data_IF_353248944853
#
_entry.id   IF_353248944853
#
_cell.length_a   1.000
_cell.length_b   1.000
_cell.length_c   1.000
_cell.angle_alpha   90.00
_cell.angle_beta   90.00
_cell.angle_gamma   90.00
#
_symmetry.space_group_name_H-M   'P 1'
#
loop_
_entity.id
_entity.type
_entity.pdbx_description
1 polymer ?
#
# COMPACT_ATOMS: atom_id res chain seq x y z
N UNK A 1 13.20 9.80 -4.81
CA UNK A 1 12.68 8.86 -3.33
C UNK A 1 11.17 9.79 -3.35
N UNK A 2 10.23 8.53 -3.70
CA UNK A 2 8.56 8.83 -2.90
C UNK A 2 8.33 8.98 -1.93
N UNK A 3 7.78 10.15 -1.80
CA UNK A 3 6.87 10.32 -0.71
C UNK A 3 5.56 10.17 -0.55
N UNK A 4 5.08 9.18 0.12
CA UNK A 4 4.16 8.48 0.56
C UNK A 4 3.21 8.62 1.42
N UNK A 5 3.86 9.32 2.18
CA UNK A 5 2.93 9.94 3.71
C UNK A 5 2.63 9.20 4.88
N UNK A 6 1.67 9.76 5.67
CA UNK A 6 1.77 8.71 6.81
C UNK A 6 1.54 7.39 6.75
N UNK A 7 2.43 6.90 7.38
CA UNK A 7 1.93 5.41 7.79
C UNK A 7 0.60 4.75 7.84
N UNK A 8 -0.10 5.17 8.31
CA UNK A 8 -1.40 4.83 8.16
C UNK A 8 -2.25 4.55 6.52
N UNK A 9 -1.59 5.54 5.86
CA UNK A 9 -2.13 5.16 4.43
C UNK A 9 -1.32 3.97 3.99
N UNK A 10 -0.13 3.97 3.76
CA UNK A 10 0.66 2.70 3.42
C UNK A 10 0.01 1.73 4.51
N UNK A 11 -0.37 1.30 5.49
CA UNK A 11 -1.03 0.51 6.47
C UNK A 11 -3.02 0.25 5.76
N UNK A 12 -3.42 1.13 5.41
CA UNK A 12 -4.38 0.89 5.15
C UNK A 12 -4.73 0.30 3.35
N UNK A 13 -3.69 0.59 2.69
CA UNK A 13 -3.65 -0.42 1.35
C UNK A 13 -3.59 -1.11 1.49
N UNK A 14 -2.45 -2.08 2.62
CA UNK A 14 -2.19 -2.96 2.76
C UNK A 14 -3.19 -3.95 3.96
N UNK A 15 -3.80 -3.32 4.25
CA UNK A 15 -4.93 -4.14 5.06
C UNK A 15 -6.34 -4.31 4.36
N UNK A 16 -6.29 -3.26 3.02
CA UNK A 16 -7.16 -3.94 1.83
C UNK A 16 -6.90 -4.89 1.15
N UNK A 17 -5.46 -4.93 0.62
CA UNK A 17 -5.04 -6.30 -0.21
C UNK A 17 -4.98 -7.50 0.89
N UNK A 18 -4.80 -6.91 2.43
CA UNK A 18 -5.31 -8.48 3.30
C UNK A 18 -6.60 -9.05 3.31
N UNK A 19 -7.53 -8.06 3.48
CA UNK A 19 -8.74 -8.47 3.67
C UNK A 19 -9.38 -8.72 2.41
N UNK A 20 -9.27 -8.31 1.15
CA UNK A 20 -9.93 -8.47 0.03
C UNK A 20 -9.32 -9.79 -1.06
N UNK A 21 -7.90 -9.94 -0.72
CA UNK A 21 -7.26 -10.99 -1.76
C UNK A 21 -6.24 -12.25 -1.12
N UNK A 22 -6.06 -11.99 0.36
CA UNK A 22 -5.57 -12.76 1.19
C UNK A 22 -6.48 -14.04 2.23
N UNK A 23 -6.72 -14.60 1.41
CA UNK A 23 -7.52 -15.59 2.77
C UNK A 23 -7.08 -16.31 3.39
N UNK A 24 -5.89 -16.84 3.76
CA UNK A 24 -4.79 -17.16 4.54
C UNK A 24 -4.76 -16.19 5.48
N UNK A 25 -4.75 -14.83 5.75
CA UNK A 25 -4.46 -13.36 6.25
C UNK A 25 -3.35 -13.17 5.47
N UNK A 26 -2.62 -12.04 6.42
CA UNK A 26 -1.71 -11.40 6.25
C UNK A 26 -0.64 -11.61 5.44
N UNK A 27 -0.02 -11.48 4.08
CA UNK A 27 0.67 -12.34 3.42
C UNK A 27 0.86 -13.75 2.76
N UNK A 28 -0.48 -14.57 2.73
CA UNK A 28 -0.96 -15.84 2.58
C UNK A 28 -0.61 -16.02 1.17
N UNK A 29 -0.63 -15.00 -0.24
CA UNK A 29 -0.57 -14.79 -1.57
C UNK A 29 0.43 -13.65 -1.76
N UNK A 30 0.34 -12.95 -1.11
CA UNK A 30 1.55 -12.33 -1.52
C UNK A 30 2.90 -11.88 -0.26
N UNK A 31 3.46 -13.40 -0.69
CA UNK A 31 4.87 -12.75 0.69
C UNK A 31 5.56 -11.94 0.64
N UNK A 32 6.38 -11.60 -0.64
CA UNK A 32 7.47 -10.76 -0.79
C UNK A 32 6.91 -9.50 -0.15
N UNK A 33 5.40 -8.94 -1.27
CA UNK A 33 4.96 -7.49 -1.07
C UNK A 33 4.55 -7.23 0.37
N UNK A 34 3.79 -8.52 1.45
CA UNK A 34 3.13 -8.23 2.77
C UNK A 34 4.49 -8.42 3.77
N UNK A 35 5.13 -9.14 3.80
CA UNK A 35 6.09 -9.31 4.50
C UNK A 35 7.37 -8.62 4.32
N UNK A 36 7.77 -8.15 2.80
CA UNK A 36 9.24 -7.51 2.34
C UNK A 36 9.16 -6.10 2.46
N UNK A 37 8.95 -6.20 1.42
CA UNK A 37 8.41 -4.24 0.96
C UNK A 37 7.59 -3.49 2.13
N UNK A 38 6.21 -4.55 2.54
CA UNK A 38 5.64 -3.15 3.39
C UNK A 38 6.68 -3.16 5.43
N UNK A 39 7.61 -4.15 5.27
CA UNK A 39 8.48 -3.77 6.49
C UNK A 39 9.20 -2.46 6.38
N UNK A 40 9.60 -2.16 5.49
CA UNK A 40 10.56 -0.85 4.83
C UNK A 40 11.94 -1.09 3.98
N UNK A 41 12.27 -2.36 3.45
CA UNK A 41 13.16 -2.86 2.79
C UNK A 41 12.86 -3.58 1.68
N UNK A 42 13.06 -3.55 0.74
CA UNK A 42 13.30 -4.73 -0.40
C UNK A 42 14.58 -4.99 -1.01
N UNK A 43 15.16 -6.42 -1.10
CA UNK A 43 16.43 -6.36 -1.71
C UNK A 43 16.31 -6.46 -3.00
N UNK A 44 17.56 -6.39 -4.06
CA UNK A 44 17.06 -6.20 -5.21
C UNK A 44 16.75 -7.86 -5.69
N UNK A 45 17.17 -8.59 -5.16
CA UNK A 45 16.76 -10.36 -5.71
C UNK A 45 15.46 -10.40 -5.25
N UNK A 46 14.66 -9.62 -4.84
CA UNK A 46 13.34 -9.81 -4.42
C UNK A 46 12.07 -9.05 -5.05
N UNK A 47 12.89 -7.90 -5.91
CA UNK A 47 12.00 -7.18 -6.57
C UNK A 47 11.50 -7.44 -7.64
N UNK A 48 11.94 -8.58 -8.17
CA UNK A 48 11.23 -9.19 -9.38
C UNK A 48 9.89 -9.56 -8.82
N UNK A 49 10.02 -10.60 -8.02
CA UNK A 49 8.64 -11.47 -7.68
C UNK A 49 7.88 -10.07 -6.52
N UNK A 50 8.54 -9.12 -5.95
CA UNK A 50 7.37 -8.14 -5.95
C UNK A 50 6.70 -7.74 -6.43
N UNK A 51 7.57 -7.11 -7.98
CA UNK A 51 6.82 -6.52 -9.26
C UNK A 51 5.43 -7.19 -10.10
N UNK A 52 5.85 -8.68 -9.71
CA UNK A 52 4.92 -9.86 -10.27
C UNK A 52 3.38 -9.68 -9.02
N UNK A 53 3.58 -9.79 -8.00
CA UNK A 53 2.91 -9.74 -6.98
C UNK A 53 2.24 -8.21 -6.86
N UNK A 54 3.00 -7.18 -7.16
CA UNK A 54 2.06 -6.04 -6.79
C UNK A 54 1.18 -5.59 -8.70
N UNK A 55 1.55 -5.73 -9.29
CA UNK A 55 0.85 -6.01 -10.94
C UNK A 55 -0.42 -6.70 -10.42
N UNK A 56 -0.40 -8.37 -10.22
CA UNK A 56 -1.28 -9.10 -10.01
C UNK A 56 -2.20 -8.36 -8.91
N UNK A 57 -1.68 -7.39 -7.84
CA UNK A 57 -2.55 -6.86 -6.17
C UNK A 57 -3.42 -5.79 -7.42
N UNK A 58 -2.76 -4.81 -8.22
CA UNK A 58 -3.39 -3.80 -8.95
C UNK A 58 -4.57 -4.28 -9.86
N UNK A 59 -4.27 -5.34 -10.46
CA UNK A 59 -5.16 -5.94 -11.26
C UNK A 59 -6.41 -6.19 -10.78
N UNK A 60 -6.40 -7.08 -9.50
CA UNK A 60 -7.30 -7.34 -8.80
C UNK A 60 -8.26 -6.52 -8.34
N UNK A 61 -7.56 -4.95 -7.57
CA UNK A 61 -8.20 -4.57 -6.56
C UNK A 61 -8.84 -3.34 -7.54
N UNK A 62 -8.39 -3.18 -9.31
CA UNK A 62 -9.02 -2.52 -10.00
C UNK A 62 -10.52 -2.96 -10.29
N UNK A 63 -10.68 -4.79 -10.01
CA UNK A 63 -11.93 -5.12 -10.13
C UNK A 63 -13.00 -4.91 -8.81
N UNK A 64 -12.36 -4.46 -7.49
CA UNK A 64 -12.65 -4.39 -6.22
C UNK A 64 -13.69 -2.84 -6.21
N UNK A 65 -14.62 -2.47 -5.68
CA UNK A 65 -15.49 -1.21 -5.47
C UNK A 65 -14.71 -0.45 -4.64
N UNK A 66 -14.89 1.05 -4.28
CA UNK A 66 -14.32 1.25 -3.25
C UNK A 66 -15.33 1.22 -2.14
N UNK A 67 -16.28 0.37 -1.83
CA UNK A 67 -16.75 0.06 -0.54
C UNK A 67 -16.14 -1.33 0.02
N UNK A 68 -14.78 -1.98 -0.74
CA UNK A 68 -14.02 -3.13 0.01
C UNK A 68 -12.90 -2.36 0.67
N UNK A 69 -12.38 -1.07 0.55
CA UNK A 69 -11.71 -0.67 0.94
C UNK A 69 -11.72 -0.93 2.75
N UNK A 70 -10.36 -1.56 3.16
CA UNK A 70 -10.69 -1.86 4.55
C UNK A 70 -9.24 -0.92 5.61
N UNK A 71 -9.38 -0.24 6.18
CA UNK A 71 -8.79 1.15 6.87
C UNK A 71 -7.63 0.66 7.71
N UNK A 72 -8.20 -0.76 8.72
CA UNK A 72 -7.63 -1.81 9.53
C UNK A 72 -7.53 -3.02 9.77
N UNK A 73 -6.59 -3.99 8.88
CA UNK A 73 -7.52 -5.46 8.86
C UNK A 73 -7.84 -6.29 10.57
N UNK A 74 -7.00 -5.56 11.13
CA UNK A 74 -7.36 -6.24 12.63
C UNK A 74 -8.47 -5.39 13.22
N UNK A 75 -9.14 -4.27 13.00
CA UNK A 75 -10.38 -3.93 12.92
C UNK A 75 -11.11 -3.34 11.99
N UNK A 76 -11.75 -4.33 11.21
CA UNK A 76 -12.31 -3.82 9.48
C UNK A 76 -13.21 -2.81 9.83
N UNK A 77 -13.93 -2.77 10.92
CA UNK A 77 -15.11 -1.45 11.16
C UNK A 77 -14.06 0.40 11.23
N UNK A 78 -13.05 0.00 11.32
CA UNK A 78 -12.53 1.47 11.38
C UNK A 78 -12.76 1.88 10.45
N UNK A 79 -12.66 3.31 10.48
CA UNK A 79 -13.53 4.37 9.41
C UNK A 79 -11.60 4.80 9.14
N UNK A 80 -11.57 5.41 7.91
CA UNK A 80 -10.09 6.17 7.38
C UNK A 80 -10.24 7.21 8.26
N UNK A 81 -9.07 7.74 8.89
CA UNK A 81 -9.32 9.38 9.61
C UNK A 81 -9.37 10.13 8.37
N UNK A 82 -10.51 11.55 9.04
CA UNK A 82 -10.72 12.73 8.65
C UNK A 82 -9.93 13.32 7.98
N UNK A 83 -8.21 12.94 8.56
CA UNK A 83 -7.53 14.13 7.70
C UNK A 83 -6.70 13.69 6.93
N UNK A 84 -6.65 12.30 5.99
CA UNK A 84 -6.18 12.15 4.68
C UNK A 84 -6.98 12.43 3.76
N UNK A 85 -6.26 12.88 2.70
CA UNK A 85 -6.98 12.53 0.98
C UNK A 85 -7.08 11.44 1.04
N UNK A 86 -7.75 11.06 0.87
CA UNK A 86 -8.20 9.69 -0.46
C UNK A 86 -9.08 10.28 -1.56
N UNK A 87 -8.74 9.10 -2.19
CA UNK A 87 -8.83 9.64 -3.88
C UNK A 87 -10.29 10.06 -4.19
N UNK A 88 -10.79 11.44 -4.07
CA UNK A 88 -11.81 12.07 -4.27
C UNK A 88 -12.31 11.52 -5.66
N UNK A 89 -13.78 11.08 -5.95
CA UNK A 89 -13.97 10.16 -7.04
C UNK A 89 -13.00 8.53 -7.79
N UNK A 90 -12.26 8.27 -7.19
CA UNK A 90 -11.82 6.83 -7.02
C UNK A 90 -12.83 5.96 -7.65
N UNK A 91 -12.74 5.06 -8.81
CA UNK A 91 -13.67 4.32 -9.20
C UNK A 91 -13.76 3.31 -9.08
N UNK A 92 -12.31 2.56 -7.87
CA UNK A 92 -12.22 1.04 -7.44
C UNK A 92 -11.20 1.31 -6.70
N UNK A 93 -11.02 0.14 -5.72
CA UNK A 93 -10.35 0.08 -4.63
C UNK A 93 -8.33 0.52 -4.67
N UNK A 94 -7.90 0.20 -5.87
CA UNK A 94 -6.73 0.37 -6.51
C UNK A 94 -6.71 1.70 -6.22
N UNK A 95 -7.37 2.65 -7.11
CA UNK A 95 -7.63 3.97 -7.01
C UNK A 95 -7.47 5.02 -5.26
N UNK A 96 -7.86 4.21 -4.44
CA UNK A 96 -8.30 4.79 -3.68
C UNK A 96 -7.26 5.97 -2.88
N UNK A 97 -5.98 5.14 -2.28
CA UNK A 97 -5.05 5.56 -1.92
C UNK A 97 -4.31 6.14 -2.67
N UNK A 98 -4.17 7.73 -2.13
CA UNK A 98 -3.20 8.37 -2.54
C UNK A 98 -2.20 8.99 -1.37
N UNK A 99 -0.71 9.16 -2.22
CA UNK A 99 -0.08 10.04 -1.56
C UNK A 99 -0.20 11.57 -0.80
N UNK A 100 0.86 12.14 -0.36
CA UNK A 100 0.98 13.47 0.05
C UNK A 100 0.61 14.19 -1.11
N UNK A 101 1.34 13.86 -2.30
CA UNK A 101 1.19 14.87 -3.22
C UNK A 101 -0.26 14.56 -4.59
N UNK A 102 -0.86 13.45 -4.15
CA UNK A 102 -1.84 13.12 -5.03
C UNK A 102 -1.52 12.23 -5.57
N UNK A 103 -0.60 11.60 -5.67
CA UNK A 103 -0.57 10.44 -6.90
C UNK A 103 -0.83 9.27 -6.00
N UNK A 104 -1.03 7.94 -7.29
CA UNK A 104 -2.13 7.03 -6.62
C UNK A 104 -0.86 6.33 -5.90
N UNK A 105 -1.21 5.39 -5.10
CA UNK A 105 -0.03 5.05 -3.99
C UNK A 105 0.46 3.83 -4.65
N UNK A 106 -0.44 3.02 -5.05
CA UNK A 106 -0.29 1.41 -5.63
C UNK A 106 1.11 1.85 -7.13
N UNK A 107 0.40 2.51 -7.61
CA UNK A 107 1.02 2.51 -8.98
C UNK A 107 2.12 3.53 -9.04
N UNK A 108 2.29 4.08 -8.94
CA UNK A 108 3.04 5.35 -8.82
C UNK A 108 4.00 5.52 -7.58
N UNK A 109 3.36 5.11 -6.42
CA UNK A 109 3.99 4.81 -5.27
C UNK A 109 5.11 4.03 -5.24
N UNK A 110 4.34 2.40 -5.39
CA UNK A 110 5.02 1.36 -5.44
C UNK A 110 5.36 0.48 -6.45
N UNK A 111 4.61 0.53 -7.19
CA UNK A 111 4.73 -0.03 -8.52
C UNK A 111 6.14 0.44 -9.55
N UNK A 112 6.04 1.80 -9.74
CA UNK A 112 6.97 2.35 -10.35
C UNK A 112 8.64 2.31 -9.61
N UNK A 113 8.55 2.61 -8.68
CA UNK A 113 9.36 2.50 -7.48
C UNK A 113 9.88 1.01 -7.58
N UNK A 114 8.96 -0.08 -7.62
CA UNK A 114 9.69 -1.34 -7.22
C UNK A 114 10.29 -1.76 -9.28
N UNK A 115 9.61 -1.03 -9.91
CA UNK A 115 9.99 -1.29 -11.75
C UNK A 115 11.08 -0.94 -11.99
N UNK A 116 11.80 0.84 -11.14
CA UNK A 116 12.75 1.18 -11.08
C UNK A 116 13.71 0.28 -10.67
N UNK A 117 13.51 -0.32 -9.44
CA UNK A 117 14.57 -1.32 -8.57
C UNK A 117 14.83 -2.50 -9.66
N UNK A 118 13.81 -2.88 -10.17
CA UNK A 118 14.44 -3.87 -11.15
C UNK A 118 14.98 -3.66 -12.30
N UNK A 119 15.17 -2.57 -12.61
CA UNK A 119 16.09 -2.59 -14.07
C UNK A 119 17.30 -1.84 -13.30
N UNK A 120 17.97 -1.01 -12.12
CA UNK A 120 18.65 -1.07 -12.08
C UNK A 120 19.89 -1.74 -11.05
N UNK A 121 18.73 -2.90 -10.12
CA UNK A 121 19.10 -3.26 -9.31
C UNK A 121 19.38 -2.88 -8.12
N UNK A 122 18.85 -1.81 -7.41
CA UNK A 122 19.03 -1.11 -5.89
C UNK A 122 17.75 -1.69 -5.50
N UNK A 123 17.92 -2.02 -4.21
CA UNK A 123 17.23 -2.16 -3.07
C UNK A 123 15.92 -0.98 -3.23
N UNK A 124 14.66 -0.88 -2.61
CA UNK A 124 13.69 -0.15 -2.30
C UNK A 124 13.48 -0.07 -0.76
N UNK A 125 13.58 0.88 -0.27
CA UNK A 125 13.40 1.69 0.95
C UNK A 125 12.00 2.20 1.21
N UNK A 126 11.26 1.58 2.17
CA UNK A 126 9.89 2.59 1.99
C UNK A 126 10.28 3.53 3.41
N UNK A 127 10.35 4.29 3.72
CA UNK A 127 10.37 5.46 5.01
C UNK A 127 9.37 6.51 5.37
N UNK A 128 8.59 5.67 6.40
CA UNK A 128 7.28 6.63 7.00
C UNK A 128 7.81 7.36 8.11
N UNK A 129 7.14 8.43 7.68
CA UNK A 129 7.13 9.67 8.82
C UNK A 129 6.13 9.86 9.64
N UNK A 130 7.11 9.73 10.66
CA UNK A 130 5.38 9.63 12.55
C UNK A 130 5.16 8.18 12.72
N UNK A 131 5.17 7.91 14.36
CA UNK A 131 4.97 6.69 14.36
C UNK A 131 3.32 6.18 14.58
N UNK A 132 3.15 5.31 14.14
CA UNK A 132 1.21 3.98 14.26
C UNK A 132 0.74 4.73 14.90
N UNK A 133 0.70 5.03 16.38
CA UNK A 133 -0.02 5.72 16.94
C UNK A 133 -0.30 7.35 17.15
N UNK A 134 0.47 8.01 16.27
CA UNK A 134 0.19 9.71 16.23
C UNK A 134 -0.18 9.89 15.03
N UNK A 135 -0.31 8.94 14.02
CA UNK A 135 -0.72 9.22 12.91
C UNK A 135 -2.05 8.81 12.56
N UNK A 136 -2.77 7.80 13.07
CA UNK A 136 -4.33 7.88 13.43
C UNK A 136 -4.85 8.78 14.20
N UNK A 137 -4.31 9.08 15.47
CA UNK A 137 -4.24 10.39 16.56
C UNK A 137 -4.90 11.74 15.68
N UNK A 138 -4.61 11.92 14.82
CA UNK A 138 -5.03 13.39 14.02
C UNK A 138 -4.30 14.55 14.70
N UNK A 139 -3.16 14.66 15.44
CA UNK A 139 -2.51 15.66 15.82
C UNK A 139 -1.08 15.71 15.01
N UNK A 140 -1.26 17.38 14.57
CA UNK A 140 0.05 18.00 13.84
C UNK A 140 0.81 18.22 15.51
#
# INVERSE_FOLDING_TARGET
MTEIGPAAILHGLFSTIAANLEPGGWGSRFPITMHRLYRGELLPGDCRQALQELRTIDAALTQRPVSSVVWDADDPGRPPSPHYRLGDGAANAAEFFVTVNGLNLLRAGLIESVESAVEFGHPVHIVAFGSHEALFAGRT
#
